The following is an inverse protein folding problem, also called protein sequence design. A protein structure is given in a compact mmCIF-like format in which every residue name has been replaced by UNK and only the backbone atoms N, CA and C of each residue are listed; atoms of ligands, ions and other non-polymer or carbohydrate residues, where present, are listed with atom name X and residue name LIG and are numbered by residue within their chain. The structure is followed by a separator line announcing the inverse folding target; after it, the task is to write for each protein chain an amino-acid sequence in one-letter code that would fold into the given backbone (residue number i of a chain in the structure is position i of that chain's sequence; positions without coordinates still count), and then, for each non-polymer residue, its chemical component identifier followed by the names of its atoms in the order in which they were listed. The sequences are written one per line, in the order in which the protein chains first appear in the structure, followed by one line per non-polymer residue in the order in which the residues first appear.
data_IF_741013437515
#
_entry.id   IF_741013437515
#
_cell.length_a   1.000
_cell.length_b   1.000
_cell.length_c   1.000
_cell.angle_alpha   90.00
_cell.angle_beta   90.00
_cell.angle_gamma   90.00
#
_symmetry.space_group_name_H-M   'P 1'
#
loop_
_entity.id
_entity.type
_entity.pdbx_description
1 polymer ?
#
# COMPACT_ATOMS: atom_id res chain seq x y z
N UNK A 1 -13.87 -21.77 -48.38
CA UNK A 1 -14.34 -22.74 -47.81
C UNK A 1 -14.30 -21.08 -46.43
N UNK A 2 -14.85 -20.72 -45.59
CA UNK A 2 -14.91 -20.04 -44.42
C UNK A 2 -14.28 -20.94 -43.34
N UNK A 3 -13.40 -20.47 -42.83
CA UNK A 3 -12.17 -20.70 -41.15
C UNK A 3 -13.64 -20.85 -40.15
N UNK A 4 -13.51 -21.63 -39.62
CA UNK A 4 -14.39 -22.30 -38.17
C UNK A 4 -13.99 -20.60 -37.35
N UNK A 5 -15.04 -20.56 -36.64
CA UNK A 5 -15.40 -19.97 -35.82
C UNK A 5 -15.35 -19.85 -34.49
N UNK A 6 -16.46 -21.16 -33.95
CA UNK A 6 -16.96 -21.96 -33.08
C UNK A 6 -15.93 -23.07 -32.56
N UNK A 7 -15.37 -22.65 -31.71
CA UNK A 7 -14.58 -24.20 -31.23
C UNK A 7 -14.63 -24.44 -29.93
N UNK A 8 -15.08 -25.68 -29.91
CA UNK A 8 -15.20 -26.74 -28.28
C UNK A 8 -13.34 -26.61 -28.02
N UNK A 9 -13.36 -26.36 -26.81
CA UNK A 9 -11.87 -26.48 -25.75
C UNK A 9 -12.40 -27.17 -24.76
N UNK A 10 -11.50 -28.18 -24.76
CA UNK A 10 -11.74 -29.24 -23.40
C UNK A 10 -10.49 -28.53 -22.32
N UNK A 11 -10.67 -27.55 -21.46
CA UNK A 11 -9.91 -27.04 -20.37
C UNK A 11 -9.19 -28.65 -19.76
N UNK A 12 -7.97 -28.35 -19.11
CA UNK A 12 -7.45 -28.86 -17.89
C UNK A 12 -8.44 -29.23 -16.73
N UNK A 13 -8.87 -28.15 -16.42
CA UNK A 13 -10.17 -28.62 -15.45
C UNK A 13 -11.07 -29.35 -15.38
N UNK A 14 -11.37 -30.29 -16.44
CA UNK A 14 -12.39 -31.73 -17.49
C UNK A 14 -13.68 -30.36 -17.89
N UNK A 15 -13.84 -29.64 -17.67
CA UNK A 15 -14.50 -28.64 -18.39
C UNK A 15 -14.66 -28.54 -19.79
N UNK A 16 -15.43 -28.93 -20.91
CA UNK A 16 -15.56 -28.54 -21.99
C UNK A 16 -16.78 -27.13 -22.53
N UNK A 17 -15.74 -26.19 -23.05
CA UNK A 17 -16.68 -24.67 -23.66
C UNK A 17 -16.58 -24.39 -25.03
N UNK A 18 -17.69 -24.02 -25.79
CA UNK A 18 -17.89 -23.45 -26.68
C UNK A 18 -17.14 -21.65 -26.59
N UNK A 19 -16.21 -21.85 -27.41
CA UNK A 19 -15.72 -20.16 -27.67
C UNK A 19 -16.22 -19.88 -29.08
N UNK A 20 -16.49 -18.92 -28.96
CA UNK A 20 -16.43 -17.97 -30.33
C UNK A 20 -15.78 -17.01 -30.49
N UNK A 21 -14.45 -17.16 -31.79
CA UNK A 21 -13.33 -16.66 -31.89
C UNK A 21 -13.65 -15.98 -33.03
N UNK A 22 -14.71 -15.75 -33.76
CA UNK A 22 -15.03 -14.88 -34.96
C UNK A 22 -14.13 -13.40 -34.52
N UNK A 23 -14.19 -12.61 -33.32
CA UNK A 23 -13.65 -11.51 -33.32
C UNK A 23 -12.22 -11.57 -33.26
N UNK A 24 -11.66 -12.69 -33.60
CA UNK A 24 -10.14 -13.31 -33.99
C UNK A 24 -9.87 -13.52 -34.82
N UNK A 25 -8.42 -13.02 -35.77
CA UNK A 25 -8.15 -12.89 -37.19
C UNK A 25 -7.65 -14.92 -37.43
N UNK A 26 -8.53 -15.21 -38.76
CA UNK A 26 -8.50 -16.54 -39.16
C UNK A 26 -7.59 -17.22 -38.85
N UNK A 27 -6.29 -16.85 -39.19
CA UNK A 27 -4.74 -17.52 -39.04
C UNK A 27 -4.86 -17.50 -37.66
N UNK A 28 -5.14 -17.06 -36.67
CA UNK A 28 -5.01 -17.52 -34.93
C UNK A 28 -6.01 -18.01 -33.76
N UNK A 29 -7.30 -18.47 -34.65
CA UNK A 29 -8.45 -19.28 -34.04
C UNK A 29 -7.26 -20.35 -33.30
N UNK A 30 -6.88 -21.35 -34.47
CA UNK A 30 -7.05 -22.74 -33.84
C UNK A 30 -6.05 -22.88 -33.07
N UNK A 31 -4.44 -21.90 -33.05
CA UNK A 31 -3.82 -21.59 -31.96
C UNK A 31 -4.01 -21.64 -30.35
N UNK A 32 -5.22 -20.54 -30.54
CA UNK A 32 -5.52 -19.75 -29.38
C UNK A 32 -6.57 -21.20 -28.52
N UNK A 33 -7.35 -21.70 -29.65
CA UNK A 33 -7.92 -22.49 -29.04
C UNK A 33 -7.07 -23.60 -28.54
N UNK A 34 -6.00 -24.07 -29.20
CA UNK A 34 -4.77 -24.73 -28.20
C UNK A 34 -4.77 -24.54 -26.82
N UNK A 35 -4.17 -23.31 -27.14
CA UNK A 35 -3.59 -22.35 -25.60
C UNK A 35 -4.92 -22.24 -24.28
N UNK A 36 -6.05 -22.23 -24.92
CA UNK A 36 -6.90 -22.12 -23.96
C UNK A 36 -7.37 -23.73 -23.32
N UNK A 37 -7.10 -24.88 -24.16
CA UNK A 37 -7.14 -26.11 -23.98
C UNK A 37 -6.19 -26.45 -22.68
N UNK A 38 -5.18 -25.89 -22.80
CA UNK A 38 -3.84 -25.96 -21.53
C UNK A 38 -3.96 -25.31 -20.46
N UNK A 39 -5.50 -24.73 -20.44
CA UNK A 39 -5.60 -24.22 -19.17
C UNK A 39 -7.08 -24.28 -18.53
N UNK A 40 -7.28 -24.20 -17.08
CA UNK A 40 -8.47 -24.11 -16.78
C UNK A 40 -9.66 -23.56 -17.16
N UNK A 41 -11.07 -23.70 -17.53
CA UNK A 41 -11.71 -22.64 -17.33
C UNK A 41 -11.72 -21.72 -16.68
N UNK A 42 -12.48 -20.13 -17.26
CA UNK A 42 -12.67 -18.49 -16.50
C UNK A 42 -13.64 -19.22 -15.09
N UNK A 43 -14.26 -20.27 -14.95
CA UNK A 43 -14.94 -20.22 -13.88
C UNK A 43 -14.17 -21.13 -12.70
N UNK A 44 -13.55 -22.26 -13.04
CA UNK A 44 -12.54 -23.02 -12.33
C UNK A 44 -11.83 -22.08 -11.70
N UNK A 45 -11.34 -21.28 -12.88
CA UNK A 45 -10.11 -20.35 -12.58
C UNK A 45 -10.11 -19.30 -11.25
N UNK A 46 -11.20 -18.60 -11.51
CA UNK A 46 -12.12 -17.75 -10.73
C UNK A 46 -12.32 -18.31 -9.04
N UNK A 47 -13.07 -19.27 -9.21
CA UNK A 47 -13.39 -20.52 -7.97
C UNK A 47 -11.96 -20.63 -7.11
N UNK A 48 -10.95 -21.28 -7.75
CA UNK A 48 -9.84 -21.23 -7.42
C UNK A 48 -8.94 -19.80 -6.62
N UNK A 49 -9.13 -19.02 -7.82
CA UNK A 49 -8.89 -17.70 -6.74
C UNK A 49 -9.85 -17.31 -5.57
N UNK A 50 -11.31 -17.20 -5.33
CA UNK A 50 -12.09 -16.91 -4.39
C UNK A 50 -12.13 -17.05 -3.32
N UNK A 51 -11.44 -18.81 -3.24
CA UNK A 51 -10.94 -18.92 -1.85
C UNK A 51 -10.10 -18.66 -0.98
N UNK A 52 -9.15 -18.06 -1.75
CA UNK A 52 -7.42 -17.39 -1.06
C UNK A 52 -7.45 -15.83 -0.58
N UNK A 53 -8.59 -15.11 -1.64
CA UNK A 53 -8.47 -13.68 -1.77
C UNK A 53 -9.47 -13.06 -0.43
N UNK A 54 -10.46 -13.85 -0.02
CA UNK A 54 -11.25 -13.36 0.98
C UNK A 54 -10.45 -13.68 2.23
N UNK A 55 -10.34 -14.88 2.77
CA UNK A 55 -9.12 -15.14 3.45
C UNK A 55 -7.70 -13.84 4.05
N UNK A 56 -7.24 -14.03 2.12
CA UNK A 56 -6.08 -12.44 2.37
C UNK A 56 -6.69 -11.41 2.39
N UNK A 57 -7.92 -10.65 2.40
CA UNK A 57 -8.38 -9.51 2.54
C UNK A 57 -8.67 -8.98 3.51
N UNK A 58 -9.31 -10.05 4.36
CA UNK A 58 -9.17 -10.22 6.01
C UNK A 58 -8.17 -10.08 6.68
N UNK A 59 -7.06 -10.83 6.47
CA UNK A 59 -5.94 -10.66 6.94
C UNK A 59 -5.16 -9.61 7.16
N UNK A 60 -5.05 -8.80 5.92
CA UNK A 60 -4.70 -7.81 5.07
C UNK A 60 -5.39 -6.55 5.97
N UNK A 61 -6.33 -6.70 6.53
CA UNK A 61 -7.36 -6.09 6.81
C UNK A 61 -7.17 -5.87 8.97
N UNK A 62 -7.06 -7.35 9.19
CA UNK A 62 -6.60 -7.11 10.60
C UNK A 62 -5.22 -6.78 10.94
N UNK A 63 -4.44 -7.02 9.91
CA UNK A 63 -2.74 -6.04 9.78
C UNK A 63 -2.68 -5.00 9.81
N UNK A 64 -3.65 -4.42 8.82
CA UNK A 64 -3.07 -2.65 8.69
C UNK A 64 -4.04 -1.87 10.59
N UNK A 65 -5.42 -3.02 10.81
CA UNK A 65 -5.56 -2.53 11.90
C UNK A 65 -4.54 -2.57 13.56
N UNK A 66 -4.10 -3.53 13.82
CA UNK A 66 -2.78 -3.94 14.26
C UNK A 66 -2.03 -2.80 14.05
N UNK A 67 -1.15 -2.64 12.88
CA UNK A 67 -0.02 -1.57 12.83
C UNK A 67 -0.52 0.17 12.93
N UNK A 68 -2.12 -0.30 13.02
CA UNK A 68 -2.73 1.44 12.86
C UNK A 68 -2.83 1.80 14.62
N UNK A 69 -2.95 1.19 15.39
CA UNK A 69 -3.35 0.60 16.44
C UNK A 69 -2.29 1.00 17.31
N UNK A 70 -1.01 0.13 16.97
CA UNK A 70 -0.08 0.68 17.37
C UNK A 70 0.65 1.96 17.08
N UNK A 71 0.52 2.77 15.95
CA UNK A 71 0.96 3.88 15.83
C UNK A 71 -0.15 5.00 16.27
N UNK A 72 -1.03 4.77 16.83
CA UNK A 72 -1.90 5.28 17.56
C UNK A 72 -1.20 5.26 19.29
N UNK A 73 -1.17 3.72 19.73
CA UNK A 73 -0.39 4.24 21.30
C UNK A 73 0.87 4.81 20.77
N UNK A 74 2.07 4.73 20.15
CA UNK A 74 3.07 5.11 19.91
C UNK A 74 2.87 6.77 20.14
N UNK A 75 2.31 7.38 19.48
CA UNK A 75 1.62 8.58 18.97
C UNK A 75 1.39 8.99 19.96
N UNK A 76 0.70 8.39 21.29
CA UNK A 76 0.53 8.99 22.44
C UNK A 76 1.36 9.07 23.53
N UNK A 77 1.84 7.27 23.62
CA UNK A 77 3.20 7.50 24.38
C UNK A 77 4.38 8.71 23.90
N UNK A 78 5.09 9.03 22.92
CA UNK A 78 5.56 10.08 22.94
C UNK A 78 4.63 11.24 22.48
N UNK A 79 3.59 11.63 22.91
CA UNK A 79 2.98 12.84 22.38
C UNK A 79 2.93 13.27 21.26
N UNK A 80 2.91 12.68 20.43
CA UNK A 80 2.87 12.99 19.05
C UNK A 80 1.59 13.55 18.65
N UNK A 81 0.89 15.17 18.33
CA UNK A 81 -0.29 15.37 18.33
C UNK A 81 -1.14 14.82 17.18
N UNK A 82 -2.15 14.82 16.69
CA UNK A 82 -2.79 13.98 15.58
C UNK A 82 -2.65 15.10 14.81
N UNK A 83 -2.63 14.00 13.03
CA UNK A 83 -2.58 14.50 12.18
C UNK A 83 -3.26 15.34 11.27
N UNK A 84 -3.50 16.54 10.46
CA UNK A 84 -4.44 16.80 9.82
C UNK A 84 -4.44 16.67 8.51
N UNK A 85 -5.57 16.43 8.01
CA UNK A 85 -5.83 16.56 6.48
C UNK A 85 -7.45 15.17 6.49
N UNK A 86 -7.41 14.40 5.39
CA UNK A 86 -8.84 13.25 5.09
C UNK A 86 -8.60 11.89 6.05
N UNK A 87 -9.27 11.70 6.17
CA UNK A 87 -9.28 10.64 7.33
C UNK A 87 -8.29 9.66 7.03
N UNK A 88 -8.07 9.04 5.47
CA UNK A 88 -7.74 8.63 4.53
C UNK A 88 -6.15 8.72 4.89
N UNK A 89 -5.70 9.55 4.71
CA UNK A 89 -4.56 10.48 4.59
C UNK A 89 -3.61 10.73 6.06
N UNK A 90 -4.70 10.64 7.61
CA UNK A 90 -4.86 10.68 8.64
C UNK A 90 -3.92 9.19 9.17
N UNK A 91 -4.57 8.48 8.57
CA UNK A 91 -4.41 6.80 9.00
C UNK A 91 -3.36 6.50 8.75
N UNK A 92 -3.08 6.27 7.23
CA UNK A 92 -1.80 6.66 6.70
C UNK A 92 -0.72 7.25 6.83
N UNK A 93 -0.71 8.49 7.14
CA UNK A 93 0.39 9.67 7.79
C UNK A 93 1.24 9.03 9.09
N UNK A 94 -0.36 8.81 10.00
CA UNK A 94 0.44 8.08 11.52
C UNK A 94 0.72 6.91 11.26
N UNK A 95 0.58 5.87 10.27
CA UNK A 95 1.48 5.07 10.17
C UNK A 95 3.18 5.88 9.64
N UNK A 96 3.45 6.13 8.65
CA UNK A 96 3.95 6.27 8.46
C UNK A 96 5.08 7.39 8.89
N UNK A 97 4.29 8.37 9.92
CA UNK A 97 5.06 9.42 10.66
C UNK A 97 6.20 8.29 11.56
N UNK A 98 5.15 7.34 12.51
CA UNK A 98 5.96 6.17 13.37
C UNK A 98 7.09 5.67 12.75
N UNK A 99 6.79 4.85 11.25
CA UNK A 99 7.85 4.06 10.90
C UNK A 99 8.83 5.12 10.68
N UNK A 100 8.64 5.95 10.10
CA UNK A 100 10.21 6.55 9.69
C UNK A 100 10.99 7.60 11.27
N UNK A 101 10.07 7.91 12.20
CA UNK A 101 10.21 8.31 13.71
C UNK A 101 11.38 7.01 14.08
N UNK A 102 10.99 6.13 14.54
CA UNK A 102 11.45 4.33 14.73
C UNK A 102 12.53 4.27 14.28
N UNK A 103 12.58 3.91 13.02
CA UNK A 103 13.59 4.17 11.88
C UNK A 103 14.75 5.00 11.79
N UNK A 104 14.04 5.90 12.18
CA UNK A 104 15.28 7.09 11.96
C UNK A 104 16.17 7.29 13.40
N UNK A 105 15.15 7.22 14.56
CA UNK A 105 16.10 6.41 15.73
C UNK A 105 17.46 5.56 16.07
N UNK A 106 16.09 4.12 15.01
CA UNK A 106 17.46 3.12 15.03
C UNK A 106 18.57 3.70 13.93
N UNK A 107 18.75 4.38 12.93
CA UNK A 107 19.87 4.84 12.22
C UNK A 107 20.83 6.10 12.97
N UNK A 108 20.57 6.87 13.88
CA UNK A 108 20.67 7.50 14.58
C UNK A 108 21.24 8.26 15.94
N UNK A 109 20.20 7.12 16.59
CA UNK A 109 20.37 7.02 17.99
C UNK A 109 21.00 5.62 18.16
N UNK A 110 20.53 4.54 17.79
CA UNK A 110 21.26 3.14 18.31
C UNK A 110 22.41 2.67 17.44
N UNK A 111 22.26 2.86 16.25
CA UNK A 111 23.27 2.52 15.66
C UNK A 111 24.26 3.50 14.95
N UNK A 112 23.73 5.24 14.80
CA UNK A 112 24.86 6.14 15.09
C UNK A 112 25.28 6.80 15.95
N UNK A 113 25.79 8.02 15.81
CA UNK A 113 26.01 8.57 17.00
C UNK A 113 25.51 9.72 17.37
N UNK A 114 23.78 9.99 16.96
CA UNK A 114 23.49 11.61 17.79
C UNK A 114 22.95 10.84 18.88
N UNK A 115 22.92 11.81 20.05
CA UNK A 115 22.90 11.65 21.63
C UNK A 115 20.91 11.41 21.80
N UNK A 116 20.72 11.09 22.95
CA UNK A 116 19.36 11.61 23.15
C UNK A 116 19.03 12.60 23.73
N UNK A 117 19.84 13.15 23.65
CA UNK A 117 19.44 15.04 23.85
C UNK A 117 19.00 15.47 22.13
N UNK A 118 20.06 15.06 20.99
CA UNK A 118 19.99 15.79 20.04
C UNK A 118 18.83 15.28 19.37
N UNK A 119 18.50 13.74 19.78
CA UNK A 119 17.31 13.17 19.22
C UNK A 119 15.95 13.98 20.08
N UNK A 120 16.07 14.62 21.01
CA UNK A 120 14.92 15.33 21.87
C UNK A 120 14.74 16.51 21.00
N UNK A 121 15.93 16.81 20.24
CA UNK A 121 15.70 17.63 19.43
C UNK A 121 14.36 17.76 18.27
N UNK A 122 15.33 16.85 17.69
CA UNK A 122 14.45 16.34 16.16
C UNK A 122 13.17 15.74 16.74
N UNK A 123 12.51 15.07 17.93
CA UNK A 123 11.40 15.06 18.29
C UNK A 123 10.33 16.03 18.61
N UNK A 124 10.97 17.19 18.77
CA UNK A 124 10.44 18.48 19.05
C UNK A 124 9.83 18.95 17.56
N UNK A 125 11.11 19.15 16.95
CA UNK A 125 10.87 19.36 15.82
C UNK A 125 9.75 18.81 14.47
N UNK A 126 9.60 17.61 14.57
CA UNK A 126 8.35 16.78 14.72
C UNK A 126 7.11 17.00 14.67
N UNK A 127 7.16 16.97 16.40
CA UNK A 127 5.72 17.59 16.71
C UNK A 127 5.04 18.32 16.09
N UNK A 128 5.32 19.55 15.61
CA UNK A 128 4.40 20.70 14.69
C UNK A 128 4.02 20.40 13.70
N UNK A 129 4.36 19.44 12.62
CA UNK A 129 4.06 18.97 11.86
C UNK A 129 3.62 18.49 11.64
N UNK A 130 2.06 18.29 12.02
CA UNK A 130 0.95 17.92 11.64
C UNK A 130 0.24 17.35 10.40
N UNK A 131 0.28 18.06 9.16
CA UNK A 131 0.08 18.11 7.83
C UNK A 131 0.28 16.34 7.56
N UNK A 132 -0.68 15.76 7.30
CA UNK A 132 -0.64 14.49 7.23
C UNK A 132 0.27 13.72 5.44
N UNK A 133 0.00 14.43 4.67
CA UNK A 133 0.60 14.84 3.48
C UNK A 133 1.88 14.38 3.51
N UNK A 134 2.53 15.57 4.05
CA UNK A 134 3.93 15.53 4.05
C UNK A 134 4.33 14.45 4.91
N UNK A 135 4.16 13.36 6.10
CA UNK A 135 4.48 12.37 5.89
C UNK A 135 4.41 11.26 5.20
N UNK A 136 3.49 11.24 4.34
CA UNK A 136 2.96 10.39 3.38
C UNK A 136 4.13 9.84 2.38
N UNK A 137 4.87 11.90 1.84
CA UNK A 137 5.36 11.94 0.98
C UNK A 137 7.05 11.78 1.61
N UNK A 138 7.32 11.51 2.57
CA UNK A 138 8.14 11.18 3.39
C UNK A 138 8.72 9.59 3.35
N UNK A 139 7.62 8.60 3.08
CA UNK A 139 7.29 7.43 3.58
C UNK A 139 8.51 6.68 3.05
N UNK A 140 9.54 6.67 1.56
CA UNK A 140 10.20 6.07 1.17
C UNK A 140 11.45 6.25 1.45
N UNK A 141 11.76 7.70 2.65
CA UNK A 141 12.59 8.31 2.69
C UNK A 141 14.37 7.41 3.20
N UNK A 142 15.31 7.65 3.23
CA UNK A 142 16.32 7.22 4.20
C UNK A 142 15.99 7.77 5.33
N UNK A 143 15.84 6.96 6.65
CA UNK A 143 15.50 7.60 7.84
C UNK A 143 16.79 8.55 8.18
N UNK A 144 18.10 8.26 8.15
CA UNK A 144 19.01 9.14 8.41
C UNK A 144 18.55 10.71 8.22
N UNK A 145 17.64 11.08 6.78
CA UNK A 145 17.72 12.52 6.32
C UNK A 145 17.18 12.98 6.96
N UNK A 146 16.23 12.46 8.16
CA UNK A 146 15.10 13.25 9.13
C UNK A 146 15.12 14.65 9.23
N UNK A 147 16.44 14.51 10.07
CA UNK A 147 16.74 16.16 10.81
C UNK A 147 16.60 16.94 9.31
N UNK A 148 17.30 16.85 7.90
CA UNK A 148 16.89 17.38 6.68
C UNK A 148 16.00 18.04 6.26
N UNK A 149 15.32 16.99 6.28
CA UNK A 149 13.32 16.83 6.15
C UNK A 149 12.81 17.58 6.50
N UNK A 150 12.78 17.30 8.31
CA UNK A 150 12.29 18.58 9.43
C UNK A 150 12.36 19.83 8.96
N UNK A 151 13.99 19.70 8.99
CA UNK A 151 14.41 21.79 8.51
C UNK A 151 14.19 21.91 7.50
N UNK A 152 13.36 21.28 6.54
CA UNK A 152 13.17 21.49 5.15
C UNK A 152 11.44 22.14 5.55
N UNK A 153 10.94 21.26 5.96
CA UNK A 153 9.36 21.84 6.04
C UNK A 153 8.77 23.40 6.77
N UNK A 154 7.80 23.26 5.65
CA UNK A 154 7.36 24.58 5.62
C UNK A 154 6.34 25.02 6.35
N UNK A 155 6.29 26.80 6.97
CA UNK A 155 4.88 26.61 7.92
C UNK A 155 3.24 25.97 6.82
N UNK A 156 3.62 25.28 5.75
CA UNK A 156 2.50 25.09 5.44
C UNK A 156 2.58 23.35 5.99
N UNK A 157 3.59 22.90 6.31
CA UNK A 157 3.56 21.61 6.89
C UNK A 157 3.16 21.76 8.28
N UNK A 158 3.18 22.72 9.21
CA UNK A 158 3.05 22.84 10.26
C UNK A 158 1.52 23.75 10.01
N UNK A 159 0.61 23.10 10.34
CA UNK A 159 -0.50 23.69 10.10
C UNK A 159 -1.35 24.00 11.55
N UNK A 160 -1.97 25.44 12.03
CA UNK A 160 -2.05 26.09 13.42
C UNK A 160 -3.40 26.38 13.03
N UNK A 161 -3.89 26.37 12.24
CA UNK A 161 -5.80 27.49 11.85
C UNK A 161 -6.62 26.47 11.02
N UNK A 162 -7.51 26.53 11.88
CA UNK A 162 -8.89 26.00 11.93
C UNK A 162 -9.06 26.19 10.30
N UNK A 163 -9.48 25.51 8.92
CA UNK A 163 -10.20 26.28 8.15
C UNK A 163 -11.18 26.86 7.69
N UNK A 164 -11.48 26.96 8.57
CA UNK A 164 -12.87 27.89 8.54
C UNK A 164 -13.01 29.38 9.59
N UNK A 165 -12.35 30.23 8.81
CA UNK A 165 -12.69 31.50 8.93
C UNK A 165 -12.49 32.23 7.79
#
# INVERSE_FOLDING_TARGET
MAVKKIWTTNHTCGDTTQVDLSDRPADRRAGYARWLAERDCTDCWRAAQGEDTESKAEWLAKKRAAEQAEAEEWSARYRMPPLEGTDRAIAWGTRCRRQLMAAAYTALVAEGTTSEEEWGAIEDAARPLTRAGWWLDQRDADPADLPELLAAATAGDRPTENPHF
#
